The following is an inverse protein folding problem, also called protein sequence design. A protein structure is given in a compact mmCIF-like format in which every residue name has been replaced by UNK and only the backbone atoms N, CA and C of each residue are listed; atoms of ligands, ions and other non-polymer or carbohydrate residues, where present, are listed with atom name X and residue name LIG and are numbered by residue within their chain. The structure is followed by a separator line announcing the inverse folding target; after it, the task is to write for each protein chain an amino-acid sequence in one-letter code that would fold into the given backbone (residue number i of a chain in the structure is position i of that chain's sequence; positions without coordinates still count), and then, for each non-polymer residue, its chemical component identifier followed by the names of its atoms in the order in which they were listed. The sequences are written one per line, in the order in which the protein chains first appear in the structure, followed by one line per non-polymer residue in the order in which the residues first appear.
data_IF_526930892085
#
_entry.id   IF_526930892085
#
_cell.length_a   1.000
_cell.length_b   1.000
_cell.length_c   1.000
_cell.angle_alpha   90.00
_cell.angle_beta   90.00
_cell.angle_gamma   90.00
#
_symmetry.space_group_name_H-M   'P 1'
#
loop_
_entity.id
_entity.type
_entity.pdbx_description
1 polymer ?
#
# COMPACT_ATOMS: atom_id res chain seq x y z
N UNK A 1 -31.82 -4.41 -73.93
CA UNK A 1 -32.35 -3.40 -73.18
C UNK A 1 -32.69 -3.51 -71.95
N UNK A 2 -33.63 -4.16 -71.53
CA UNK A 2 -34.10 -4.45 -70.12
C UNK A 2 -33.02 -5.59 -69.72
N UNK A 3 -32.55 -6.70 -70.53
CA UNK A 3 -32.07 -7.79 -70.00
C UNK A 3 -30.45 -7.56 -69.65
N UNK A 4 -30.19 -6.58 -70.31
CA UNK A 4 -28.68 -6.29 -70.09
C UNK A 4 -28.24 -5.28 -69.15
N UNK A 5 -29.41 -4.42 -68.96
CA UNK A 5 -29.17 -3.38 -67.90
C UNK A 5 -29.57 -4.34 -66.09
N UNK A 6 -30.75 -5.50 -66.28
CA UNK A 6 -30.47 -6.50 -65.28
C UNK A 6 -29.18 -7.38 -65.47
N UNK A 7 -28.51 -7.79 -66.04
CA UNK A 7 -27.17 -8.69 -66.39
C UNK A 7 -26.25 -7.60 -65.69
N UNK A 8 -25.93 -6.29 -65.77
CA UNK A 8 -25.45 -5.21 -64.95
C UNK A 8 -25.24 -5.01 -63.98
N UNK A 9 -26.65 -4.59 -63.47
CA UNK A 9 -26.89 -4.53 -62.01
C UNK A 9 -26.83 -5.92 -61.44
N UNK A 10 -26.86 -6.91 -61.39
CA UNK A 10 -26.67 -8.43 -61.10
C UNK A 10 -24.86 -8.69 -60.81
N UNK A 11 -24.31 -8.30 -61.74
CA UNK A 11 -22.94 -7.79 -61.34
C UNK A 11 -22.09 -7.34 -60.75
N UNK A 12 -22.67 -6.09 -60.78
CA UNK A 12 -22.26 -4.76 -59.97
C UNK A 12 -23.04 -5.44 -58.06
N UNK A 13 -24.26 -5.78 -58.22
CA UNK A 13 -24.76 -6.01 -56.98
C UNK A 13 -23.53 -7.90 -56.24
N UNK A 14 -23.59 -8.48 -57.15
CA UNK A 14 -22.20 -9.42 -56.61
C UNK A 14 -20.94 -8.80 -56.74
N UNK A 15 -20.51 -8.15 -57.07
CA UNK A 15 -19.29 -7.49 -56.94
C UNK A 15 -19.23 -6.52 -55.53
N UNK A 16 -20.69 -5.75 -55.03
CA UNK A 16 -20.73 -5.39 -54.28
C UNK A 16 -20.97 -6.24 -52.84
N UNK A 17 -21.44 -7.53 -53.06
CA UNK A 17 -21.43 -8.49 -52.08
C UNK A 17 -20.00 -9.29 -51.33
N UNK A 18 -19.26 -9.78 -53.00
CA UNK A 18 -18.11 -9.89 -52.46
C UNK A 18 -17.09 -9.07 -51.76
N UNK A 19 -17.24 -7.64 -52.06
CA UNK A 19 -16.38 -7.03 -51.11
C UNK A 19 -17.16 -6.20 -49.71
N UNK A 20 -18.20 -6.83 -49.61
CA UNK A 20 -18.97 -6.65 -48.35
C UNK A 20 -18.25 -7.56 -47.57
N UNK A 21 -18.64 -8.97 -48.02
CA UNK A 21 -18.25 -10.20 -47.47
C UNK A 21 -17.00 -10.30 -46.69
N UNK A 22 -16.00 -9.41 -47.64
CA UNK A 22 -14.45 -9.84 -47.67
C UNK A 22 -13.90 -8.67 -46.53
N UNK A 23 -14.84 -7.40 -46.77
CA UNK A 23 -14.56 -6.24 -45.25
C UNK A 23 -15.19 -6.99 -44.06
N UNK A 24 -16.20 -7.81 -44.17
CA UNK A 24 -16.76 -8.12 -42.99
C UNK A 24 -15.81 -9.57 -42.11
N UNK A 25 -15.27 -10.07 -43.07
CA UNK A 25 -14.37 -11.32 -42.49
C UNK A 25 -12.76 -10.15 -42.10
N UNK A 26 -12.69 -9.33 -42.38
CA UNK A 26 -11.05 -8.63 -41.69
C UNK A 26 -11.76 -8.21 -40.44
N UNK A 27 -13.57 -7.59 -40.49
CA UNK A 27 -13.99 -7.08 -39.46
C UNK A 27 -14.00 -7.83 -38.45
N UNK A 28 -14.50 -9.12 -38.56
CA UNK A 28 -15.04 -10.15 -37.27
C UNK A 28 -13.13 -10.84 -36.85
N UNK A 29 -12.16 -10.61 -37.88
CA UNK A 29 -11.09 -10.94 -37.29
C UNK A 29 -10.00 -10.08 -36.96
N UNK A 30 -10.09 -8.79 -36.50
CA UNK A 30 -9.62 -7.48 -35.79
C UNK A 30 -10.46 -7.93 -34.38
N UNK A 31 -11.93 -7.54 -34.95
CA UNK A 31 -12.84 -7.70 -33.41
C UNK A 31 -12.22 -9.27 -32.67
N UNK A 32 -11.89 -10.39 -33.15
CA UNK A 32 -11.49 -11.80 -32.35
C UNK A 32 -9.93 -11.49 -31.89
N UNK A 33 -8.89 -10.35 -32.69
CA UNK A 33 -7.75 -9.89 -31.44
C UNK A 33 -7.84 -8.90 -30.70
N UNK A 34 -8.87 -8.15 -30.86
CA UNK A 34 -9.30 -6.75 -29.60
C UNK A 34 -9.55 -7.88 -28.40
N UNK A 35 -10.76 -8.59 -28.93
CA UNK A 35 -10.84 -9.53 -27.70
C UNK A 35 -9.66 -10.44 -26.95
N UNK A 36 -8.86 -11.19 -27.65
CA UNK A 36 -7.53 -11.57 -27.48
C UNK A 36 -6.91 -10.72 -26.64
N UNK A 37 -6.76 -9.39 -26.86
CA UNK A 37 -5.73 -8.54 -26.23
C UNK A 37 -6.57 -7.91 -24.94
N UNK A 38 -7.82 -7.83 -24.99
CA UNK A 38 -8.33 -7.72 -23.89
C UNK A 38 -8.00 -8.68 -22.49
N UNK A 39 -8.39 -9.99 -22.48
CA UNK A 39 -8.14 -10.94 -22.02
C UNK A 39 -6.57 -11.05 -21.82
N UNK A 40 -5.81 -10.61 -22.38
CA UNK A 40 -4.76 -10.37 -21.48
C UNK A 40 -4.47 -9.01 -20.71
N UNK A 41 -4.69 -8.20 -21.10
CA UNK A 41 -5.31 -7.19 -20.20
C UNK A 41 -5.69 -7.30 -18.99
N UNK A 42 -6.43 -7.93 -19.06
CA UNK A 42 -7.30 -8.65 -17.61
C UNK A 42 -6.53 -8.99 -17.25
N UNK A 43 -5.75 -10.09 -17.20
CA UNK A 43 -5.03 -11.20 -16.97
C UNK A 43 -4.02 -10.59 -16.39
N UNK A 44 -3.51 -8.97 -17.16
CA UNK A 44 -2.25 -8.74 -16.43
C UNK A 44 -2.39 -7.79 -14.82
N UNK A 45 -3.59 -7.01 -15.13
CA UNK A 45 -4.69 -6.44 -14.13
C UNK A 45 -4.80 -7.62 -12.85
N UNK A 46 -4.86 -8.42 -12.89
CA UNK A 46 -5.01 -9.76 -12.09
C UNK A 46 -3.78 -10.08 -11.57
N UNK A 47 -2.99 -10.06 -12.70
CA UNK A 47 -1.27 -10.48 -12.03
C UNK A 47 -0.93 -9.52 -11.07
N UNK A 48 -1.28 -8.19 -11.31
CA UNK A 48 -0.20 -6.73 -10.68
C UNK A 48 -1.71 -6.81 -9.39
N UNK A 49 -2.53 -6.79 -9.71
CA UNK A 49 -3.34 -6.95 -8.19
C UNK A 49 -2.70 -8.12 -7.02
N UNK A 50 -2.60 -9.44 -7.49
CA UNK A 50 -1.93 -10.50 -7.65
C UNK A 50 -0.52 -10.49 -6.59
N UNK A 51 0.04 -9.65 -7.23
CA UNK A 51 1.79 -9.37 -6.77
C UNK A 51 1.62 -9.06 -5.01
N UNK A 52 2.33 -9.95 -4.92
CA UNK A 52 2.68 -9.65 -3.20
C UNK A 52 3.79 -8.49 -3.31
N UNK A 53 2.96 -7.71 -2.14
CA UNK A 53 4.02 -6.66 -1.63
C UNK A 53 4.39 -6.91 -0.67
N UNK A 54 5.76 -6.38 -0.58
CA UNK A 54 6.53 -6.04 0.92
C UNK A 54 5.59 -5.99 1.59
N UNK A 55 5.80 -6.92 2.82
CA UNK A 55 4.75 -5.81 4.07
C UNK A 55 6.12 -5.79 4.88
N UNK A 56 5.47 -4.45 5.25
CA UNK A 56 6.86 -3.48 5.67
C UNK A 56 6.52 -3.92 7.10
N UNK A 57 5.64 -4.45 7.78
CA UNK A 57 4.92 -4.34 8.81
C UNK A 57 6.27 -5.93 9.70
N UNK A 58 5.73 -7.01 8.43
CA UNK A 58 7.13 -8.31 9.04
C UNK A 58 8.36 -8.45 7.98
N UNK A 59 8.54 -7.31 7.33
CA UNK A 59 9.63 -7.72 6.78
C UNK A 59 10.67 -6.72 8.04
N UNK A 60 10.23 -5.64 8.52
CA UNK A 60 10.88 -4.11 9.82
C UNK A 60 10.69 -4.40 10.96
N UNK A 61 9.15 -3.85 11.62
CA UNK A 61 8.81 -3.81 12.63
C UNK A 61 8.99 -5.03 13.80
N UNK A 62 8.35 -6.76 13.07
CA UNK A 62 8.36 -7.31 14.03
C UNK A 62 9.60 -7.95 14.23
N UNK A 63 10.86 -7.87 13.28
CA UNK A 63 12.35 -8.19 13.44
C UNK A 63 12.54 -7.68 14.38
N UNK A 64 12.53 -6.09 13.96
CA UNK A 64 12.82 -4.98 15.00
C UNK A 64 12.51 -5.28 16.62
N UNK A 65 11.12 -5.52 16.57
CA UNK A 65 10.45 -5.59 18.15
C UNK A 65 10.85 -7.06 18.43
N UNK A 66 11.41 -8.05 17.78
CA UNK A 66 11.88 -9.02 18.29
C UNK A 66 13.22 -8.83 18.77
N UNK A 67 13.81 -8.06 18.45
CA UNK A 67 15.69 -7.56 18.49
C UNK A 67 15.34 -7.24 20.21
N UNK A 68 14.31 -5.99 19.97
CA UNK A 68 14.30 -5.10 21.54
C UNK A 68 13.67 -5.95 22.52
N UNK A 69 12.99 -6.89 22.30
CA UNK A 69 12.24 -7.60 23.28
C UNK A 69 12.93 -8.37 23.60
N UNK A 70 13.70 -9.61 23.25
CA UNK A 70 14.82 -9.78 23.68
C UNK A 70 16.05 -9.36 24.32
N UNK A 71 16.66 -8.21 24.32
CA UNK A 71 17.61 -7.29 24.93
C UNK A 71 16.33 -6.66 26.26
N UNK A 72 15.63 -6.64 26.21
CA UNK A 72 14.76 -6.07 27.64
C UNK A 72 14.40 -6.89 28.16
N UNK A 73 14.53 -8.17 27.33
CA UNK A 73 13.71 -9.28 28.39
C UNK A 73 12.39 -9.40 28.62
N UNK A 74 11.64 -8.69 27.40
CA UNK A 74 9.91 -8.72 27.89
C UNK A 74 9.56 -8.57 26.97
N UNK A 75 7.98 -8.84 27.03
CA UNK A 75 7.22 -9.51 26.03
C UNK A 75 6.72 -8.30 24.88
N UNK A 76 6.15 -8.32 24.22
CA UNK A 76 5.75 -7.09 23.11
C UNK A 76 4.74 -7.56 22.27
N UNK A 77 3.84 -6.17 21.92
CA UNK A 77 2.53 -6.30 21.28
C UNK A 77 3.16 -5.07 20.30
N UNK A 78 1.61 -4.71 19.50
CA UNK A 78 2.06 -3.73 18.17
C UNK A 78 0.45 -2.98 18.64
N UNK A 79 0.20 -1.74 18.32
CA UNK A 79 -0.90 -1.05 18.33
C UNK A 79 -0.91 0.12 17.23
N UNK A 80 -1.62 -0.39 15.98
CA UNK A 80 -1.79 0.46 15.14
C UNK A 80 -1.89 -0.61 14.05
N UNK A 81 -1.90 -0.41 12.57
CA UNK A 81 -1.13 1.25 12.15
C UNK A 81 -2.40 1.80 12.65
N UNK A 82 -2.38 3.19 13.20
CA UNK A 82 -3.18 4.39 13.48
C UNK A 82 -3.32 5.77 12.31
N UNK A 83 -4.19 6.27 12.20
CA UNK A 83 -3.85 8.43 11.43
C UNK A 83 -3.67 7.48 10.04
N UNK A 84 -3.26 8.94 9.31
CA UNK A 84 -2.79 9.29 8.41
C UNK A 84 -1.38 9.32 8.00
N UNK A 85 -0.61 9.05 8.88
CA UNK A 85 0.60 8.70 8.81
C UNK A 85 0.95 7.17 9.24
N UNK A 86 -0.21 6.31 9.79
CA UNK A 86 0.19 4.71 9.65
C UNK A 86 1.17 4.46 11.06
N UNK A 87 1.18 5.24 11.62
CA UNK A 87 1.42 5.17 13.25
C UNK A 87 1.51 3.56 13.71
N UNK A 88 2.93 3.52 14.37
CA UNK A 88 2.16 2.26 15.24
C UNK A 88 3.20 1.82 16.15
N UNK A 89 2.94 1.57 17.47
CA UNK A 89 3.43 2.16 18.52
C UNK A 89 3.93 0.81 18.91
N UNK A 90 4.99 -0.16 19.09
CA UNK A 90 5.31 -1.35 19.55
C UNK A 90 5.54 -0.84 21.38
N UNK A 91 4.52 -1.99 21.82
CA UNK A 91 4.82 -1.63 23.68
C UNK A 91 5.35 -3.35 24.18
N UNK A 92 6.55 -3.15 24.92
CA UNK A 92 7.08 -4.11 25.61
C UNK A 92 7.26 -4.03 27.25
N UNK A 93 6.31 -5.22 27.26
CA UNK A 93 5.89 -5.31 28.85
C UNK A 93 6.08 -6.61 29.77
N UNK A 94 5.93 -7.20 30.79
CA UNK A 94 6.10 -8.48 31.55
C UNK A 94 5.22 -9.00 31.29
N UNK A 95 3.77 -9.04 30.71
CA UNK A 95 2.51 -9.82 30.60
C UNK A 95 1.55 -9.35 29.76
N UNK A 96 1.57 -9.91 28.34
CA UNK A 96 0.29 -9.79 27.53
C UNK A 96 -1.04 -9.82 27.85
N UNK A 97 -1.09 -10.48 29.10
CA UNK A 97 -2.62 -10.31 29.33
C UNK A 97 -3.17 -9.22 30.37
N UNK A 98 -2.22 -8.00 30.83
CA UNK A 98 -2.47 -7.39 31.67
C UNK A 98 -2.71 -6.06 30.59
N UNK A 99 -3.61 -5.09 30.44
CA UNK A 99 -3.72 -3.72 29.91
C UNK A 99 -2.13 -3.06 30.22
N UNK A 100 -1.99 -2.98 29.05
CA UNK A 100 -0.25 -1.30 29.10
C UNK A 100 -0.92 -0.62 29.94
N UNK A 101 -1.96 -0.18 30.37
CA UNK A 101 -2.22 0.90 31.14
C UNK A 101 -2.02 0.27 32.63
N UNK A 102 -1.98 -1.09 33.60
CA UNK A 102 -2.10 -1.57 34.60
C UNK A 102 -0.36 -2.06 34.80
N UNK A 103 0.47 -1.57 33.97
CA UNK A 103 1.50 -2.46 34.06
C UNK A 103 2.51 -1.47 33.71
N UNK A 104 4.01 -1.49 34.00
CA UNK A 104 5.32 -0.89 33.42
C UNK A 104 5.33 -1.20 31.83
N UNK A 105 5.40 -0.38 31.59
CA UNK A 105 6.00 -0.47 30.08
C UNK A 105 7.13 0.51 29.26
N UNK A 106 7.70 0.15 28.35
CA UNK A 106 8.70 0.70 27.43
C UNK A 106 7.91 0.96 26.05
N UNK A 107 7.63 2.21 25.34
CA UNK A 107 7.53 1.89 24.00
C UNK A 107 8.31 2.69 22.73
N UNK A 108 7.73 2.58 21.90
CA UNK A 108 8.52 3.19 20.67
C UNK A 108 7.35 3.07 19.62
N UNK A 109 6.92 5.17 19.13
CA UNK A 109 6.00 4.93 18.05
C UNK A 109 6.49 5.18 16.63
N UNK A 110 6.42 4.57 15.90
CA UNK A 110 7.27 4.39 14.72
C UNK A 110 6.27 4.76 13.31
N UNK A 111 7.16 5.34 12.49
CA UNK A 111 6.11 6.06 10.88
C UNK A 111 7.06 5.46 9.91
N UNK A 112 6.16 4.67 9.14
CA UNK A 112 6.62 4.09 7.66
C UNK A 112 6.85 5.33 6.62
N UNK A 113 6.74 6.44 6.96
CA UNK A 113 6.42 7.21 5.81
C UNK A 113 7.44 7.86 4.54
N UNK A 114 8.96 6.81 5.43
CA UNK A 114 10.12 6.97 4.30
C UNK A 114 10.96 5.90 3.43
N UNK A 115 10.02 4.83 3.83
CA UNK A 115 9.94 3.29 3.19
C UNK A 115 10.96 3.28 1.91
N UNK A 116 10.44 4.22 1.02
CA UNK A 116 10.67 4.23 -0.40
C UNK A 116 12.40 4.69 -0.09
N UNK A 117 12.96 5.44 1.02
CA UNK A 117 14.70 6.12 0.72
C UNK A 117 14.76 4.91 1.82
N UNK A 118 14.34 3.97 2.11
CA UNK A 118 14.91 3.04 3.11
C UNK A 118 15.07 4.13 4.49
N UNK A 119 14.04 4.47 5.00
CA UNK A 119 14.31 5.17 6.64
C UNK A 119 12.90 5.01 7.09
N UNK A 120 13.05 4.85 8.21
CA UNK A 120 11.55 4.64 9.41
C UNK A 120 11.82 5.77 10.01
N UNK A 121 10.88 6.35 10.49
CA UNK A 121 10.95 7.41 11.52
C UNK A 121 10.60 7.27 13.17
N UNK A 122 10.87 7.81 13.92
CA UNK A 122 10.25 7.44 15.23
C UNK A 122 9.67 9.04 15.63
N UNK A 123 8.67 8.73 16.78
CA UNK A 123 8.04 10.14 17.26
C UNK A 123 9.25 10.26 18.64
N UNK A 124 9.60 11.92 18.52
CA UNK A 124 10.40 12.34 19.47
C UNK A 124 10.28 12.58 21.09
N UNK A 125 9.08 13.14 20.98
CA UNK A 125 7.91 13.21 22.04
C UNK A 125 7.88 14.83 22.28
N UNK A 126 8.94 15.66 21.58
CA UNK A 126 8.27 17.08 21.50
C UNK A 126 7.47 17.22 20.24
N UNK A 127 6.81 18.79 20.74
CA UNK A 127 5.84 19.66 19.65
C UNK A 127 6.81 20.12 18.99
N UNK A 128 6.46 20.02 17.96
CA UNK A 128 6.40 21.88 17.03
C UNK A 128 6.00 22.92 17.88
N UNK A 129 6.86 23.78 18.28
CA UNK A 129 6.40 25.30 18.74
C UNK A 129 5.91 25.87 17.94
N UNK A 130 4.97 26.50 18.16
CA UNK A 130 4.62 27.39 17.37
C UNK A 130 3.48 27.68 16.10
N UNK A 131 2.82 26.70 16.16
CA UNK A 131 1.45 26.59 15.34
C UNK A 131 0.19 26.86 15.93
N UNK A 132 -0.58 27.72 15.39
CA UNK A 132 -1.97 28.26 16.20
C UNK A 132 -3.20 26.45 16.47
N UNK A 133 -3.26 26.73 17.47
CA UNK A 133 -4.26 25.30 18.39
C UNK A 133 -5.31 25.59 17.45
N UNK A 134 -5.28 25.78 16.27
CA UNK A 134 -6.78 26.08 15.42
C UNK A 134 -6.64 25.39 14.01
N UNK A 135 -5.64 24.84 13.74
CA UNK A 135 -5.50 23.89 12.41
C UNK A 135 -5.63 22.69 12.71
N UNK A 136 -6.68 22.58 11.05
CA UNK A 136 -7.08 21.26 10.99
C UNK A 136 -6.32 19.78 11.42
N UNK A 137 -5.08 20.40 11.09
CA UNK A 137 -4.18 19.02 11.33
C UNK A 137 -3.23 18.70 12.81
N UNK A 138 -4.14 19.42 14.29
CA UNK A 138 -3.63 19.66 15.70
C UNK A 138 -4.57 17.85 15.97
N UNK A 139 -6.12 17.93 15.80
CA UNK A 139 -6.34 16.70 16.05
C UNK A 139 -5.67 14.88 15.91
N UNK A 140 -5.12 15.34 15.08
CA UNK A 140 -4.19 14.29 14.20
C UNK A 140 -2.74 13.62 14.57
N UNK A 141 -2.40 14.70 15.64
CA UNK A 141 -1.04 14.13 16.13
C UNK A 141 0.21 14.77 15.13
N UNK A 142 -0.33 15.57 14.08
CA UNK A 142 1.14 15.88 12.75
C UNK A 142 1.86 17.21 14.02
N UNK A 143 1.28 17.55 14.14
CA UNK A 143 2.42 18.19 15.58
C UNK A 143 3.73 18.15 16.47
N UNK A 144 3.37 16.42 16.74
CA UNK A 144 5.03 16.27 17.18
C UNK A 144 5.92 16.11 16.23
N UNK A 145 7.02 16.29 16.55
CA UNK A 145 8.52 16.36 15.90
C UNK A 145 8.68 14.54 15.74
N UNK A 146 9.17 14.24 14.58
CA UNK A 146 9.93 12.83 13.98
C UNK A 146 11.10 13.46 13.79
N UNK A 147 12.03 12.05 13.90
CA UNK A 147 13.31 11.93 13.38
C UNK A 147 13.48 10.85 13.02
N UNK A 148 14.79 10.05 12.25
CA UNK A 148 14.90 9.21 11.69
C UNK A 148 15.52 8.19 12.62
N UNK A 149 15.19 7.45 12.85
CA UNK A 149 15.25 5.78 13.34
C UNK A 149 16.49 5.15 13.61
N UNK A 150 17.39 5.01 14.24
CA UNK A 150 19.04 5.19 14.33
C UNK A 150 18.92 3.66 13.68
N UNK A 151 19.85 3.41 13.31
CA UNK A 151 20.82 1.71 12.82
C UNK A 151 20.67 1.00 13.35
N UNK A 152 21.31 1.17 14.89
CA UNK A 152 21.44 0.03 15.58
C UNK A 152 20.34 0.15 16.91
N UNK A 153 20.62 -1.58 17.01
CA UNK A 153 19.70 -1.54 18.21
C UNK A 153 19.79 -1.21 19.85
N UNK A 154 20.73 -0.41 19.73
CA UNK A 154 21.26 -0.25 21.39
C UNK A 154 21.24 1.25 21.11
N UNK A 155 20.68 2.05 20.31
CA UNK A 155 20.46 3.58 20.23
C UNK A 155 19.29 3.18 20.30
N UNK A 156 18.25 3.01 19.50
CA UNK A 156 17.38 2.32 19.66
C UNK A 156 16.71 2.19 20.78
N UNK A 157 17.48 1.51 21.87
CA UNK A 157 16.72 1.12 23.06
C UNK A 157 16.49 2.11 24.01
N UNK A 158 17.49 3.27 23.37
CA UNK A 158 17.71 4.69 25.04
C UNK A 158 16.55 5.35 23.94
N UNK A 159 16.17 5.48 23.08
CA UNK A 159 14.70 5.89 22.81
C UNK A 159 13.07 5.52 23.30
N UNK A 160 13.19 4.66 23.90
CA UNK A 160 12.20 3.75 24.66
C UNK A 160 11.55 4.83 25.56
N UNK A 161 10.64 4.92 25.55
CA UNK A 161 9.23 5.60 26.55
C UNK A 161 9.27 4.57 27.40
N UNK A 162 9.52 4.59 28.82
CA UNK A 162 9.30 4.55 30.04
C UNK A 162 7.97 4.58 30.29
N UNK A 163 6.76 3.96 30.63
CA UNK A 163 5.17 4.45 31.37
C UNK A 163 5.44 3.51 32.38
N UNK A 164 4.97 4.01 33.74
CA UNK A 164 4.89 3.68 34.86
C UNK A 164 3.48 3.05 34.58
N UNK A 165 3.21 2.24 35.69
CA UNK A 165 2.41 1.76 36.19
C UNK A 165 1.11 2.72 36.92
N UNK A 166 0.06 3.29 35.82
CA UNK A 166 -0.77 4.37 36.60
C UNK A 166 -1.45 3.94 37.95
#
# INVERSE_FOLDING_TARGET
MLKELMDSYLNSLKDFNEKRNHAQVVIDKEQGRLEKLQKKIDKMKHNLYEMPHPNWFDSIFNPLAEALSQKLNKKYDFYGPFGLRNETTIYFMENLNISICNQDTWSITLYPGGLGDGIIYYQTGETKDGKDRNHVTDPNGFNMLIAPLPDSIEEIEKLLVHSKKS
#
